data_IF_277821578856
#
_entry.id   IF_277821578856
#
_cell.length_a   1.000
_cell.length_b   1.000
_cell.length_c   1.000
_cell.angle_alpha   90.00
_cell.angle_beta   90.00
_cell.angle_gamma   90.00
#
_symmetry.space_group_name_H-M   'P 1'
#
loop_
_entity.id
_entity.type
_entity.pdbx_description
1 polymer ?
#
# COMPACT_ATOMS: atom_id res chain seq x y z
N UNK A 1 16.66 3.84 -1.42
CA UNK A 1 16.67 2.30 -1.62
C UNK A 1 16.01 2.43 -3.35
N UNK A 2 16.51 1.51 -4.17
CA UNK A 2 16.00 1.32 -5.53
C UNK A 2 16.26 -0.03 -5.55
N UNK A 3 14.82 -0.07 -6.53
CA UNK A 3 14.83 -1.35 -6.59
C UNK A 3 14.84 -1.48 -8.24
N UNK A 4 15.66 -2.68 -8.96
CA UNK A 4 16.29 -2.13 -10.41
C UNK A 4 15.30 -3.85 -10.96
N UNK A 5 13.82 -3.38 -11.63
CA UNK A 5 12.96 -4.21 -11.56
C UNK A 5 11.44 -4.26 -11.17
N UNK A 6 10.83 -4.75 -11.53
CA UNK A 6 9.11 -4.53 -11.37
C UNK A 6 9.35 -4.95 -9.51
N UNK A 7 8.79 -4.16 -8.95
CA UNK A 7 8.13 -4.44 -7.06
C UNK A 7 6.94 -4.97 -7.00
N UNK A 8 6.79 -6.25 -6.45
CA UNK A 8 5.53 -6.75 -6.43
C UNK A 8 5.33 -7.28 -5.18
N UNK A 9 4.05 -7.30 -5.16
CA UNK A 9 3.46 -7.77 -3.71
C UNK A 9 4.54 -7.29 -2.49
N UNK A 10 4.93 -6.00 -2.52
CA UNK A 10 5.25 -5.43 -1.58
C UNK A 10 4.71 -5.53 -0.35
N UNK A 11 4.99 -5.31 0.97
CA UNK A 11 4.23 -4.21 2.04
C UNK A 11 4.88 -3.53 2.79
N UNK A 12 4.88 -2.56 3.35
CA UNK A 12 5.43 -1.31 4.05
C UNK A 12 4.53 -1.09 5.15
N UNK A 13 5.16 -0.59 6.25
CA UNK A 13 4.81 -0.55 7.89
C UNK A 13 5.60 0.07 8.82
N UNK A 14 5.31 0.88 9.44
CA UNK A 14 6.12 1.40 10.32
C UNK A 14 6.43 0.82 11.79
N UNK A 15 7.35 0.20 11.56
CA UNK A 15 8.05 -0.68 12.87
C UNK A 15 8.09 0.24 14.05
N UNK A 16 7.13 -0.09 15.19
CA UNK A 16 7.05 0.80 16.09
C UNK A 16 7.29 -0.40 17.35
N UNK A 17 7.65 -1.76 16.92
CA UNK A 17 8.31 -2.77 18.32
C UNK A 17 6.71 -3.46 18.09
N UNK A 18 5.75 -3.20 17.47
CA UNK A 18 4.31 -3.98 17.97
C UNK A 18 4.08 -4.32 16.70
N UNK A 19 4.35 -4.27 15.74
CA UNK A 19 3.97 -4.78 14.28
C UNK A 19 4.65 -6.21 14.09
N UNK A 20 4.04 -7.15 13.19
CA UNK A 20 4.60 -7.93 13.01
C UNK A 20 5.00 -9.51 13.65
N UNK A 21 3.95 -9.22 15.17
CA UNK A 21 3.59 -10.48 16.05
C UNK A 21 2.66 -11.18 15.86
N UNK A 22 1.55 -11.38 14.86
CA UNK A 22 0.40 -12.12 14.90
C UNK A 22 0.74 -13.16 13.60
N UNK A 23 0.71 -13.92 13.74
CA UNK A 23 1.14 -15.34 13.07
C UNK A 23 2.33 -15.48 11.94
N UNK A 24 2.68 -14.27 11.87
CA UNK A 24 4.17 -14.63 11.60
C UNK A 24 4.53 -13.92 9.98
N UNK A 25 2.95 -12.75 9.76
CA UNK A 25 2.70 -11.75 8.77
C UNK A 25 3.65 -10.42 9.02
N UNK A 26 3.98 -10.23 8.17
CA UNK A 26 4.89 -8.85 8.47
C UNK A 26 3.71 -7.55 8.25
N UNK A 27 4.56 -6.81 9.39
CA UNK A 27 3.11 -5.41 9.71
C UNK A 27 2.01 -5.97 10.31
N UNK A 28 1.65 -7.18 10.70
CA UNK A 28 0.36 -8.00 11.78
C UNK A 28 0.79 -6.77 12.97
N UNK A 29 -0.88 -6.20 13.21
CA UNK A 29 -1.26 -5.49 14.36
C UNK A 29 -0.87 -3.81 14.20
N UNK A 30 -0.64 -3.66 12.71
CA UNK A 30 -0.40 -2.29 12.45
C UNK A 30 -1.18 -1.82 11.07
N UNK A 31 -1.29 -0.73 10.85
CA UNK A 31 -1.79 -0.45 9.23
C UNK A 31 -0.56 -0.46 8.22
N UNK A 32 -1.23 -1.40 6.95
CA UNK A 32 -0.12 -1.58 6.06
C UNK A 32 -0.42 -0.87 4.61
N UNK A 33 1.06 -0.65 3.90
CA UNK A 33 0.75 -0.05 2.77
C UNK A 33 1.11 -1.39 1.62
N UNK A 34 0.43 -1.71 0.99
CA UNK A 34 0.49 -2.90 0.14
C UNK A 34 0.92 -2.36 -1.39
N UNK A 35 1.98 -2.10 -1.75
CA UNK A 35 2.19 -2.35 -3.36
C UNK A 35 2.90 -3.52 -4.18
N UNK A 36 2.00 -2.94 -5.84
CA UNK A 36 2.84 -3.13 -6.63
C UNK A 36 3.06 -2.46 -8.05
N UNK A 37 4.54 -2.31 -7.93
CA UNK A 37 5.02 -1.00 -9.02
C UNK A 37 5.59 -1.98 -10.24
N UNK A 38 4.88 -1.91 -11.19
CA UNK A 38 4.93 -2.56 -12.98
C UNK A 38 4.88 -1.61 -13.76
N UNK A 39 5.57 -1.61 -15.04
CA UNK A 39 5.03 -1.07 -15.88
C UNK A 39 4.16 -1.22 -16.81
N UNK A 40 2.76 -0.85 -17.32
CA UNK A 40 1.75 -0.81 -17.55
C UNK A 40 2.03 -1.99 -18.93
N UNK A 41 1.35 -3.23 -18.77
CA UNK A 41 1.98 -4.35 -20.24
C UNK A 41 0.41 -4.15 -20.58
N UNK A 42 -0.62 -4.31 -20.13
CA UNK A 42 -2.31 -3.58 -20.52
C UNK A 42 -2.86 -3.05 -19.68
N UNK A 43 -4.33 -2.86 -20.11
CA UNK A 43 -5.13 -2.15 -19.30
C UNK A 43 -5.17 -2.94 -17.84
N UNK A 44 -4.97 -2.48 -16.96
CA UNK A 44 -5.03 -3.09 -15.29
C UNK A 44 -3.92 -4.07 -14.73
N UNK A 45 -3.04 -3.87 -15.91
CA UNK A 45 -1.66 -4.79 -15.40
C UNK A 45 -0.85 -3.69 -14.75
N UNK A 46 -1.13 -2.64 -14.18
CA UNK A 46 -0.37 -1.47 -13.92
C UNK A 46 0.18 -1.21 -12.56
N UNK A 47 0.56 -0.13 -12.23
CA UNK A 47 1.02 0.12 -10.60
C UNK A 47 -0.02 -0.29 -9.83
N UNK A 48 -0.17 -0.52 -8.91
CA UNK A 48 -1.18 -0.49 -7.94
C UNK A 48 -0.76 -0.21 -6.33
N UNK A 49 -1.04 0.26 -5.94
CA UNK A 49 -0.88 0.63 -4.38
C UNK A 49 -2.13 0.81 -3.46
N UNK A 50 -2.56 -0.01 -2.14
CA UNK A 50 -3.59 0.85 -0.98
C UNK A 50 -3.39 0.34 0.31
N UNK A 51 -4.11 0.75 0.75
CA UNK A 51 -3.56 0.72 2.46
C UNK A 51 -4.59 -0.59 2.84
N UNK A 52 -3.99 -1.53 3.68
CA UNK A 52 -5.05 -2.67 4.10
C UNK A 52 -5.13 -2.46 5.60
N UNK A 53 -6.16 -2.14 6.07
CA UNK A 53 -6.72 -2.97 7.46
C UNK A 53 -7.19 -3.67 7.63
N UNK A 54 -7.28 -4.81 6.95
CA UNK A 54 -7.79 -6.09 6.93
C UNK A 54 -7.51 -7.33 7.86
N UNK A 55 -8.20 -7.56 8.99
CA UNK A 55 -7.88 -8.12 10.16
C UNK A 55 -6.76 -9.59 9.47
N UNK A 56 -5.45 -9.26 10.36
CA UNK A 56 -4.65 -8.82 11.36
C UNK A 56 -3.91 -7.18 11.34
N UNK A 57 -4.42 -6.69 10.03
CA UNK A 57 -4.19 -5.26 10.11
C UNK A 57 -4.72 -4.11 11.12
N UNK A 58 -4.06 -2.95 11.67
CA UNK A 58 -5.12 -2.47 12.14
C UNK A 58 -3.99 -1.05 12.60
N UNK A 59 -4.83 0.37 12.34
CA UNK A 59 -4.07 1.42 12.09
C UNK A 59 -3.69 1.80 14.09
N UNK A 60 -2.39 2.01 13.52
CA UNK A 60 -1.78 1.72 15.06
C UNK A 60 -0.78 3.63 14.79
N UNK A 61 -0.99 4.40 14.04
CA UNK A 61 -0.42 5.13 13.35
C UNK A 61 -0.80 5.69 12.17
N UNK A 62 -0.47 7.17 12.05
CA UNK A 62 -1.22 7.68 10.72
C UNK A 62 -0.33 7.24 9.50
N UNK A 63 -0.39 6.86 8.29
CA UNK A 63 0.06 5.97 7.44
C UNK A 63 -0.71 7.01 5.49
N UNK A 64 0.83 6.74 5.28
CA UNK A 64 -0.02 7.24 3.72
C UNK A 64 1.23 6.82 2.86
N UNK A 65 0.43 6.92 1.61
CA UNK A 65 1.52 6.71 0.31
C UNK A 65 1.25 7.89 -0.54
N UNK A 66 2.36 8.19 -1.51
CA UNK A 66 1.58 9.07 -2.94
C UNK A 66 2.76 8.57 -4.07
N UNK A 67 2.50 8.40 -5.25
CA UNK A 67 3.15 8.28 -6.71
C UNK A 67 4.20 9.76 -7.10
N UNK A 68 5.20 9.26 -7.36
CA UNK A 68 5.61 10.26 -7.97
C UNK A 68 6.51 9.79 -8.97
N UNK A 69 7.37 11.00 -9.70
CA UNK A 69 7.86 10.64 -10.83
C UNK A 69 7.16 9.81 -12.09
N UNK A 70 6.08 9.88 -11.87
CA UNK A 70 4.83 9.12 -12.90
C UNK A 70 3.80 9.46 -11.91
N UNK A 71 2.06 9.82 -12.30
CA UNK A 71 0.77 9.86 -11.38
C UNK A 71 1.44 10.72 -10.06
N UNK A 72 1.82 12.10 -10.30
CA UNK A 72 2.55 13.09 -9.23
C UNK A 72 0.92 13.04 -8.17
N UNK A 73 1.12 12.81 -7.27
CA UNK A 73 -0.15 13.37 -6.14
C UNK A 73 -1.36 12.56 -5.99
N UNK A 74 -1.34 11.56 -6.46
CA UNK A 74 -1.79 9.98 -6.50
C UNK A 74 -1.28 9.37 -5.31
N UNK A 75 -2.40 9.56 -4.17
CA UNK A 75 -1.88 8.77 -3.14
C UNK A 75 -3.61 8.83 -2.43
N UNK A 76 -3.01 8.39 -0.81
CA UNK A 76 -4.06 8.55 0.05
C UNK A 76 -3.21 8.62 1.50
N UNK A 77 -3.95 9.17 2.24
CA UNK A 77 -3.79 9.12 3.61
C UNK A 77 -4.43 8.74 4.85
N UNK A 78 -4.35 7.49 5.45
CA UNK A 78 -5.49 7.22 6.94
C UNK A 78 -4.68 7.66 8.17
N UNK A 79 -6.14 8.49 8.20
CA UNK A 79 -5.66 9.09 9.78
C UNK A 79 -6.45 8.65 11.16
N UNK A 80 -7.12 7.39 10.33
CA UNK A 80 -7.91 6.64 11.58
C UNK A 80 -8.12 5.31 11.45
N UNK A 81 -8.82 4.43 11.98
CA UNK A 81 -9.02 2.99 11.94
C UNK A 81 -9.97 2.57 11.15
N UNK A 82 -11.09 3.82 10.73
CA UNK A 82 -12.21 3.48 10.02
C UNK A 82 -11.99 4.48 8.93
N UNK A 83 -11.30 4.75 8.32
CA UNK A 83 -10.74 5.67 6.72
C UNK A 83 -11.22 4.63 6.03
N UNK A 84 -12.36 4.93 5.10
CA UNK A 84 -13.06 4.62 3.57
C UNK A 84 -12.04 4.42 2.90
N UNK A 85 -10.92 5.14 2.43
CA UNK A 85 -9.74 4.92 1.59
C UNK A 85 -8.91 3.70 2.28
N UNK A 86 -9.20 2.72 2.29
CA UNK A 86 -8.30 1.84 3.12
C UNK A 86 -9.23 0.39 2.94
N UNK A 87 -8.64 -0.86 2.56
CA UNK A 87 -9.55 -2.08 2.61
C UNK A 87 -9.85 -2.55 4.05
N UNK A 88 -10.84 -2.79 4.22
CA UNK A 88 -11.09 -3.17 5.73
C UNK A 88 -11.66 -4.72 5.74
N UNK A 89 -11.96 -5.23 4.60
CA UNK A 89 -12.44 -6.62 4.53
C UNK A 89 -11.96 -7.90 3.65
N UNK A 90 -11.98 -8.77 3.32
CA UNK A 90 -11.04 -9.52 2.14
C UNK A 90 -11.81 -9.37 0.84
N UNK A 91 -13.35 -9.33 1.11
CA UNK A 91 -13.97 -9.04 0.20
C UNK A 91 -13.78 -7.73 -1.01
N UNK A 92 -13.01 -6.66 0.03
CA UNK A 92 -13.03 -4.99 -0.85
C UNK A 92 -12.51 -5.24 -2.02
N UNK A 93 -12.64 -4.70 -2.93
CA UNK A 93 -11.87 -4.55 -4.50
C UNK A 93 -11.09 -2.98 -4.19
N UNK A 94 -11.89 -2.18 -3.77
CA UNK A 94 -11.16 -0.55 -3.62
C UNK A 94 -11.18 -0.36 -2.20
N UNK A 95 -10.31 0.54 -2.03
CA UNK A 95 -10.02 1.71 -2.76
C UNK A 95 -8.73 1.36 -2.64
N UNK A 96 -7.92 0.43 -4.16
CA UNK A 96 -7.05 0.59 -4.95
C UNK A 96 -6.73 1.69 -5.67
N UNK A 97 -5.68 2.28 -5.43
CA UNK A 97 -5.05 3.14 -6.10
C UNK A 97 -4.18 2.88 -7.17
N UNK A 98 -4.57 3.09 -8.92
CA UNK A 98 -3.63 2.78 -9.68
C UNK A 98 -2.90 3.71 -10.49
N UNK A 99 -1.84 3.29 -11.26
CA UNK A 99 -1.11 4.27 -12.21
C UNK A 99 -0.46 3.55 -13.25
N UNK A 100 -1.08 4.37 -14.67
CA UNK A 100 -0.88 3.74 -15.55
C UNK A 100 1.00 3.98 -16.72
N UNK A 101 1.75 5.15 -15.18
CA UNK A 101 2.95 5.50 -15.81
C UNK A 101 4.10 4.39 -16.04
N UNK A 102 4.99 4.65 -16.67
CA UNK A 102 6.02 3.24 -16.70
C UNK A 102 7.23 4.12 -15.26
N UNK A 103 8.03 3.27 -14.77
CA UNK A 103 8.59 3.55 -14.05
C UNK A 103 8.56 4.67 -12.89
N UNK A 104 7.24 4.61 -12.31
CA UNK A 104 6.74 5.37 -11.30
C UNK A 104 7.12 5.24 -10.47
N UNK A 105 7.60 6.14 -8.79
CA UNK A 105 7.71 5.66 -8.00
C UNK A 105 7.06 5.96 -6.78
N UNK A 106 7.47 5.78 -5.78
CA UNK A 106 6.32 5.90 -4.42
C UNK A 106 7.17 5.79 -3.36
N UNK A 107 6.29 6.91 -2.39
CA UNK A 107 6.71 7.84 -1.09
C UNK A 107 5.61 7.17 0.08
N UNK A 108 6.26 6.55 0.63
CA UNK A 108 5.02 5.84 1.91
C UNK A 108 5.67 6.49 2.92
#
# INVERSE_FOLDING_TARGET
FAINGPLVGAVAFLQTGRCGGFGGLPGSGCGIVETTLVNPSTAGANSSTDISLIFPYALNVVIGFEYFNGCDGMGTNCTDGSYPGALHLPTDTAPRIFCDTDNVNLAV
#
